data_IF_071969270427
#
_entry.id   IF_071969270427
#
_cell.length_a   1.000
_cell.length_b   1.000
_cell.length_c   1.000
_cell.angle_alpha   90.00
_cell.angle_beta   90.00
_cell.angle_gamma   90.00
#
_symmetry.space_group_name_H-M   'P 1'
#
loop_
_entity.id
_entity.type
_entity.pdbx_description
1 polymer ?
#
# COMPACT_ATOMS: atom_id res chain seq x y z
N UNK A 1 -34.92 -52.00 -22.34
CA UNK A 1 -35.61 -51.21 -21.25
C UNK A 1 -36.35 -49.97 -21.74
N UNK A 2 -37.57 -50.27 -22.06
CA UNK A 2 -38.38 -49.08 -23.20
C UNK A 2 -38.73 -47.75 -21.91
N UNK A 3 -37.69 -46.85 -21.80
CA UNK A 3 -38.01 -45.22 -21.01
C UNK A 3 -38.91 -44.42 -22.21
N UNK A 4 -40.07 -45.26 -22.34
CA UNK A 4 -41.49 -44.53 -23.03
C UNK A 4 -41.79 -43.36 -22.09
N UNK A 5 -41.54 -42.26 -21.44
CA UNK A 5 -42.45 -41.19 -20.34
C UNK A 5 -43.16 -40.16 -21.01
N UNK A 6 -43.66 -39.95 -21.70
CA UNK A 6 -44.23 -38.67 -21.83
C UNK A 6 -44.19 -37.16 -21.03
N UNK A 7 -42.93 -36.87 -20.99
CA UNK A 7 -42.44 -35.39 -20.29
C UNK A 7 -43.72 -34.08 -20.21
N UNK A 8 -44.73 -34.55 -20.09
CA UNK A 8 -45.40 -33.01 -19.82
C UNK A 8 -44.26 -32.08 -19.76
N UNK A 9 -44.03 -30.68 -20.00
CA UNK A 9 -43.72 -29.78 -19.95
C UNK A 9 -44.14 -28.64 -19.25
N UNK A 10 -44.53 -28.13 -17.70
CA UNK A 10 -44.82 -26.75 -17.26
C UNK A 10 -43.98 -25.86 -17.27
N UNK A 11 -44.83 -24.98 -18.49
CA UNK A 11 -44.17 -23.80 -18.48
C UNK A 11 -43.73 -22.64 -17.42
N UNK A 12 -44.35 -22.83 -17.01
CA UNK A 12 -44.31 -22.13 -14.55
C UNK A 12 -42.62 -23.00 -14.55
N UNK A 13 -42.54 -24.63 -14.71
CA UNK A 13 -41.71 -25.18 -14.38
C UNK A 13 -40.05 -24.61 -15.40
N UNK A 14 -40.31 -24.61 -16.46
CA UNK A 14 -39.21 -24.03 -17.06
C UNK A 14 -38.70 -22.58 -16.66
N UNK A 15 -39.52 -21.66 -16.68
CA UNK A 15 -39.41 -20.22 -16.12
C UNK A 15 -38.28 -20.53 -14.83
N UNK A 16 -39.41 -21.08 -13.82
CA UNK A 16 -38.75 -21.13 -12.51
C UNK A 16 -36.85 -22.12 -12.83
N UNK A 17 -36.85 -22.90 -13.52
CA UNK A 17 -35.45 -23.29 -13.78
C UNK A 17 -34.22 -22.18 -14.28
N UNK A 18 -35.01 -21.66 -15.08
CA UNK A 18 -34.27 -20.79 -15.76
C UNK A 18 -33.75 -19.44 -14.89
N UNK A 19 -34.97 -19.06 -13.92
CA UNK A 19 -34.69 -17.88 -13.41
C UNK A 19 -33.57 -18.41 -12.08
N UNK A 20 -33.71 -19.82 -11.47
CA UNK A 20 -32.80 -20.60 -10.39
C UNK A 20 -31.41 -20.72 -11.75
N UNK A 21 -31.17 -20.35 -13.14
CA UNK A 21 -29.77 -20.73 -13.48
C UNK A 21 -28.67 -19.43 -13.44
N UNK A 22 -30.20 -18.15 -13.90
CA UNK A 22 -29.83 -17.34 -13.96
C UNK A 22 -29.73 -16.56 -12.82
N UNK A 23 -29.75 -17.05 -11.49
CA UNK A 23 -29.42 -16.23 -10.48
C UNK A 23 -27.98 -17.28 -9.57
N UNK A 24 -28.05 -18.03 -10.20
CA UNK A 24 -26.60 -19.19 -10.34
C UNK A 24 -25.20 -18.58 -10.63
N UNK A 25 -25.81 -18.22 -11.99
CA UNK A 25 -24.87 -17.80 -13.32
C UNK A 25 -24.54 -15.98 -12.36
N UNK A 26 -25.63 -15.30 -12.28
CA UNK A 26 -25.27 -14.16 -11.62
C UNK A 26 -24.17 -14.19 -10.49
N UNK A 27 -24.58 -15.01 -9.33
CA UNK A 27 -23.68 -15.04 -8.50
C UNK A 27 -22.77 -15.77 -8.47
N UNK A 28 -22.10 -16.39 -9.08
CA UNK A 28 -20.81 -16.77 -9.65
C UNK A 28 -20.04 -16.06 -10.71
N UNK A 29 -21.28 -15.18 -11.34
CA UNK A 29 -20.82 -13.65 -12.28
C UNK A 29 -20.68 -12.58 -11.43
N UNK A 30 -20.47 -12.55 -10.08
CA UNK A 30 -20.64 -11.44 -9.56
C UNK A 30 -19.40 -12.28 -8.26
N UNK A 31 -18.02 -11.89 -8.90
CA UNK A 31 -16.67 -12.10 -8.76
C UNK A 31 -16.22 -11.01 -7.35
N UNK A 32 -17.60 -10.04 -6.95
CA UNK A 32 -17.43 -9.01 -5.94
C UNK A 32 -17.25 -10.09 -4.63
N UNK A 33 -16.30 -10.19 -4.10
CA UNK A 33 -16.10 -11.15 -3.19
C UNK A 33 -16.24 -10.18 -2.08
N UNK A 34 -17.09 -10.44 -1.36
CA UNK A 34 -17.20 -9.80 -0.26
C UNK A 34 -16.43 -10.34 1.38
N UNK A 35 -16.38 -9.29 2.06
CA UNK A 35 -15.42 -9.43 2.51
C UNK A 35 -15.15 -10.87 3.19
N UNK A 36 -14.42 -11.40 3.31
CA UNK A 36 -14.96 -12.87 4.54
C UNK A 36 -14.23 -12.63 5.69
N UNK A 37 -12.97 -11.71 5.79
CA UNK A 37 -12.74 -11.13 7.13
C UNK A 37 -12.64 -9.70 7.37
N UNK A 38 -13.03 -9.32 8.31
CA UNK A 38 -12.86 -7.56 8.88
C UNK A 38 -11.38 -7.45 8.35
N UNK A 39 -10.08 -8.26 8.67
CA UNK A 39 -9.01 -7.92 8.45
C UNK A 39 -8.89 -8.05 6.78
N UNK A 40 -9.19 -8.22 5.89
CA UNK A 40 -9.11 -7.35 4.33
C UNK A 40 -9.33 -6.40 4.31
N UNK A 41 -10.51 -5.30 5.28
CA UNK A 41 -10.37 -3.76 5.05
C UNK A 41 -10.32 -3.23 5.71
N UNK A 42 -9.48 -1.82 4.89
CA UNK A 42 -8.98 -1.00 5.66
C UNK A 42 -9.95 0.28 5.43
N UNK A 43 -9.56 1.14 6.50
CA UNK A 43 -10.32 2.46 6.48
C UNK A 43 -9.00 3.55 6.06
N UNK A 44 -9.38 4.25 5.05
CA UNK A 44 -8.30 4.96 4.27
C UNK A 44 -8.16 6.57 5.05
N UNK A 45 -8.66 6.80 6.00
CA UNK A 45 -8.47 7.54 6.80
C UNK A 45 -7.17 7.29 7.79
N UNK A 46 -7.18 5.71 8.22
CA UNK A 46 -6.24 5.11 8.77
C UNK A 46 -4.74 5.13 8.34
N UNK A 47 -5.01 5.06 7.00
CA UNK A 47 -4.01 4.82 5.90
C UNK A 47 -3.63 6.16 5.99
N UNK A 48 -4.49 7.10 5.58
CA UNK A 48 -3.77 8.64 5.69
C UNK A 48 -3.09 9.16 6.90
N UNK A 49 -3.35 8.92 8.12
CA UNK A 49 -2.94 8.91 9.28
C UNK A 49 -1.27 8.37 9.59
N UNK A 50 -1.70 6.89 9.29
CA UNK A 50 -0.43 6.45 8.69
C UNK A 50 0.63 6.26 8.08
N UNK A 51 0.48 7.11 6.93
CA UNK A 51 1.41 7.26 5.37
C UNK A 51 1.65 8.62 5.61
N UNK A 52 1.05 9.59 6.80
CA UNK A 52 2.00 10.71 7.25
C UNK A 52 3.20 10.59 8.18
N UNK A 53 2.86 9.69 9.47
CA UNK A 53 3.65 8.85 10.58
C UNK A 53 4.58 8.60 9.60
N UNK A 54 4.43 7.84 8.68
CA UNK A 54 5.43 6.63 7.89
C UNK A 54 6.50 7.75 7.27
N UNK A 55 6.12 9.08 6.52
CA UNK A 55 7.03 10.26 5.94
C UNK A 55 7.45 11.00 7.17
N UNK A 56 7.17 11.28 8.18
CA UNK A 56 7.64 12.28 9.51
C UNK A 56 8.78 10.91 9.74
N UNK A 57 8.32 10.04 10.19
CA UNK A 57 9.57 8.65 10.63
C UNK A 57 10.63 8.81 9.49
N UNK A 58 10.38 8.54 7.87
CA UNK A 58 11.66 8.61 7.12
C UNK A 58 12.32 9.99 6.80
N UNK A 59 11.14 10.95 7.11
CA UNK A 59 12.25 12.49 6.74
C UNK A 59 13.30 12.25 8.22
N UNK A 60 12.62 11.84 9.54
CA UNK A 60 13.46 11.75 10.86
C UNK A 60 15.02 11.44 10.28
N UNK A 61 14.96 9.98 9.75
CA UNK A 61 16.14 9.35 9.12
C UNK A 61 16.98 10.14 7.85
N UNK A 62 16.49 10.69 7.34
CA UNK A 62 17.74 11.44 6.45
C UNK A 62 18.27 12.97 6.87
N UNK A 63 17.11 13.56 8.18
CA UNK A 63 17.63 14.19 8.78
C UNK A 63 19.05 13.96 9.82
N UNK A 64 18.47 12.84 10.71
CA UNK A 64 19.60 12.30 11.02
C UNK A 64 21.06 11.19 10.50
N UNK A 65 20.59 11.27 9.39
CA UNK A 65 21.61 10.91 7.79
C UNK A 65 22.77 11.90 7.40
N UNK A 66 22.29 13.10 7.78
CA UNK A 66 23.00 14.14 7.36
C UNK A 66 24.40 14.45 8.26
N UNK A 67 24.14 14.25 9.80
CA UNK A 67 25.28 14.47 10.81
C UNK A 67 26.22 13.52 10.80
N UNK A 68 26.14 12.83 9.73
CA UNK A 68 27.68 11.84 9.62
C UNK A 68 28.21 12.37 8.29
N UNK A 69 29.36 11.47 7.83
CA UNK A 69 29.58 11.35 6.15
C UNK A 69 28.85 10.03 5.81
N UNK A 70 28.34 10.83 4.76
CA UNK A 70 27.02 10.14 3.70
C UNK A 70 28.05 8.66 3.08
N UNK A 71 27.65 7.50 3.23
CA UNK A 71 27.98 6.47 3.11
C UNK A 71 27.08 6.79 1.27
N UNK A 72 28.04 7.08 0.17
CA UNK A 72 27.58 7.25 -1.26
C UNK A 72 27.83 6.34 -2.10
N UNK A 73 26.99 5.16 -2.21
CA UNK A 73 27.04 4.27 -3.40
C UNK A 73 26.26 4.37 -4.98
N UNK A 74 26.20 3.61 -5.65
CA UNK A 74 25.17 3.96 -6.95
C UNK A 74 24.79 2.42 -7.38
N UNK A 75 22.98 3.14 -7.97
CA UNK A 75 22.01 1.88 -8.11
C UNK A 75 22.62 1.38 -8.97
N UNK A 76 23.41 2.11 -9.91
CA UNK A 76 23.95 2.05 -11.76
C UNK A 76 23.62 3.38 -12.68
N UNK A 77 23.00 3.88 -13.69
CA UNK A 77 22.67 4.75 -14.38
C UNK A 77 21.42 4.48 -14.63
N UNK A 78 20.65 5.77 -14.91
CA UNK A 78 19.30 6.34 -15.40
C UNK A 78 19.32 6.49 -16.72
N UNK A 79 17.69 5.46 -17.08
CA UNK A 79 17.80 6.00 -18.97
C UNK A 79 18.69 6.81 -19.39
N UNK A 80 19.10 7.95 -18.88
CA UNK A 80 19.97 9.06 -19.71
C UNK A 80 21.06 9.07 -19.27
N UNK A 81 21.93 7.50 -19.03
CA UNK A 81 23.17 7.87 -18.47
C UNK A 81 23.97 7.87 -17.39
N UNK A 82 23.42 8.96 -16.54
CA UNK A 82 23.54 9.37 -15.44
C UNK A 82 23.41 8.43 -14.01
N UNK A 83 24.52 8.36 -13.40
CA UNK A 83 24.61 7.75 -11.82
C UNK A 83 23.69 8.03 -10.84
N UNK A 84 23.32 6.88 -10.72
CA UNK A 84 21.77 6.99 -9.87
C UNK A 84 22.85 6.90 -8.21
N UNK A 85 22.54 7.74 -7.75
CA UNK A 85 22.99 7.75 -5.87
C UNK A 85 22.33 7.20 -4.94
N UNK A 86 22.52 6.35 -4.34
CA UNK A 86 21.71 6.09 -3.32
C UNK A 86 22.91 5.78 -1.90
N UNK A 87 22.20 6.33 -0.76
CA UNK A 87 22.94 6.30 0.69
C UNK A 87 22.44 5.88 2.37
N UNK A 88 23.32 5.72 2.65
CA UNK A 88 22.62 5.20 4.20
C UNK A 88 21.63 5.57 4.31
N UNK A 89 20.87 6.79 3.78
CA UNK A 89 19.69 7.97 4.56
C UNK A 89 18.61 7.30 3.54
N UNK A 90 18.81 7.00 2.56
CA UNK A 90 17.86 6.42 1.69
C UNK A 90 17.32 4.85 1.91
N UNK A 91 18.27 4.19 2.73
CA UNK A 91 18.01 2.76 3.55
C UNK A 91 17.37 3.11 4.90
N UNK A 92 18.16 3.74 5.38
CA UNK A 92 17.02 4.05 7.01
C UNK A 92 16.10 4.90 6.82
N UNK A 93 15.54 5.72 5.78
CA UNK A 93 14.21 6.28 5.61
C UNK A 93 13.23 4.64 5.05
N UNK A 94 13.86 4.24 4.01
CA UNK A 94 13.33 3.17 3.36
C UNK A 94 13.23 1.90 4.66
N UNK A 95 13.51 1.91 5.41
CA UNK A 95 13.57 1.22 6.63
C UNK A 95 12.64 1.55 7.25
N UNK A 96 12.54 2.56 7.78
CA UNK A 96 11.71 3.69 8.76
C UNK A 96 9.90 3.22 8.00
N UNK A 97 9.61 3.93 6.64
CA UNK A 97 8.54 3.76 6.25
C UNK A 97 7.99 2.58 5.96
N UNK A 98 8.97 1.85 5.22
CA UNK A 98 8.13 0.35 4.54
C UNK A 98 7.83 -0.36 5.62
N UNK A 99 8.73 -0.67 6.47
CA UNK A 99 8.28 -1.77 7.61
C UNK A 99 7.54 -1.20 8.64
N UNK A 100 7.11 -0.36 9.08
CA UNK A 100 6.32 0.56 9.49
C UNK A 100 4.72 0.58 9.36
N UNK A 101 4.87 0.95 8.01
CA UNK A 101 3.52 0.38 7.14
C UNK A 101 3.14 -0.80 7.14
N UNK A 102 3.98 -2.07 6.91
CA UNK A 102 3.73 -3.36 6.90
C UNK A 102 3.89 -3.86 7.88
N UNK A 103 4.29 -3.64 9.27
CA UNK A 103 3.75 -4.03 10.30
C UNK A 103 2.47 -3.08 10.92
N UNK A 104 2.52 -1.93 10.68
CA UNK A 104 0.67 -1.77 10.96
C UNK A 104 -0.61 -2.62 9.85
N UNK A 105 -0.14 -2.68 8.46
CA UNK A 105 -0.99 -3.29 7.79
C UNK A 105 -0.46 -4.12 6.74
N UNK A 106 -0.61 -5.88 7.31
CA UNK A 106 0.00 -6.73 6.57
C UNK A 106 -0.16 -7.13 5.41
N UNK A 107 -1.43 -7.38 5.52
CA UNK A 107 -1.57 -7.28 3.82
C UNK A 107 -1.70 -6.19 2.62
N UNK A 108 -1.28 -5.05 3.51
CA UNK A 108 -1.51 -3.99 2.22
C UNK A 108 -0.04 -4.45 1.59
N UNK A 109 -0.21 -3.61 0.06
CA UNK A 109 0.76 -3.72 -0.73
C UNK A 109 1.25 -2.31 -1.18
N UNK A 110 2.55 -2.29 -0.48
CA UNK A 110 3.53 -1.18 -0.34
C UNK A 110 4.74 -1.60 -1.35
N UNK A 111 5.16 -0.59 -2.17
CA UNK A 111 5.70 -0.22 -3.53
C UNK A 111 6.87 0.53 -2.89
N UNK A 112 8.18 0.39 -2.82
CA UNK A 112 9.38 1.18 -2.28
C UNK A 112 10.78 1.27 -3.76
N UNK A 113 10.68 2.69 -3.56
CA UNK A 113 12.05 2.63 -4.53
C UNK A 113 13.13 1.77 -4.00
N UNK A 114 13.24 1.86 -2.89
CA UNK A 114 14.61 1.09 -2.37
C UNK A 114 14.11 -0.15 -2.03
N UNK A 115 15.05 -1.13 -1.79
CA UNK A 115 15.55 -2.62 -1.39
C UNK A 115 16.23 -2.31 -0.04
N UNK A 116 15.37 -3.53 0.82
CA UNK A 116 15.89 -3.68 2.20
C UNK A 116 16.99 -4.61 1.79
N UNK A 117 18.61 -5.06 2.46
CA UNK A 117 19.10 -6.23 2.17
C UNK A 117 18.90 -7.24 3.45
N UNK A 118 18.56 -8.20 3.11
CA UNK A 118 17.79 -9.35 4.43
C UNK A 118 18.97 -9.28 5.09
N UNK A 119 18.91 -9.86 6.51
CA UNK A 119 19.52 -9.66 7.87
C UNK A 119 19.47 -8.16 8.49
N UNK A 120 19.50 -6.78 7.54
CA UNK A 120 19.85 -5.97 8.14
C UNK A 120 18.77 -4.92 9.42
N UNK A 121 18.10 -5.76 9.64
CA UNK A 121 17.31 -5.68 10.90
C UNK A 121 15.95 -4.68 10.66
N UNK A 122 16.01 -4.38 9.94
CA UNK A 122 14.75 -2.83 9.21
C UNK A 122 13.57 -3.67 9.94
N UNK A 123 13.13 -4.83 9.78
CA UNK A 123 11.92 -5.77 9.89
C UNK A 123 11.08 -5.46 11.85
N UNK A 124 12.52 -4.41 12.24
CA UNK A 124 12.22 -4.18 13.92
C UNK A 124 11.28 -2.74 14.26
N UNK A 125 10.51 -2.39 12.91
CA UNK A 125 10.03 -0.91 13.05
C UNK A 125 8.97 -1.22 13.87
N UNK A 126 8.40 -0.29 14.86
CA UNK A 126 7.51 0.04 15.59
C UNK A 126 6.37 0.16 14.49
N UNK A 127 5.25 -0.34 15.08
CA UNK A 127 3.84 -0.06 14.47
C UNK A 127 3.27 1.30 14.94
N UNK A 128 2.93 1.84 13.63
CA UNK A 128 2.50 3.17 13.38
C UNK A 128 0.62 3.35 14.29
N UNK A 129 0.53 4.02 15.12
CA UNK A 129 -0.02 4.50 15.69
C UNK A 129 -1.34 5.07 14.98
N UNK A 130 -2.05 4.19 14.65
CA UNK A 130 -3.19 5.04 13.63
C UNK A 130 -4.11 5.87 14.01
N UNK A 131 -4.80 5.48 15.85
CA UNK A 131 -5.33 6.82 16.39
C UNK A 131 -5.22 7.92 17.47
N UNK A 132 -3.53 8.05 16.94
CA UNK A 132 -3.10 9.33 17.48
C UNK A 132 -3.34 10.09 16.66
N UNK A 133 -3.84 11.46 17.33
CA UNK A 133 -4.13 13.09 16.77
C UNK A 133 -2.80 12.77 16.48
N UNK A 134 -3.12 13.62 15.02
CA UNK A 134 -1.56 14.30 14.84
C UNK A 134 -2.20 15.83 14.46
N UNK A 135 -0.87 16.46 15.09
CA UNK A 135 -0.86 17.94 15.60
C UNK A 135 -0.47 18.58 14.30
N UNK A 136 -1.09 19.49 14.50
CA UNK A 136 -1.15 20.43 12.37
C UNK A 136 -1.88 19.93 11.86
N UNK A 137 -2.57 18.76 11.81
CA UNK A 137 -3.46 18.20 11.08
C UNK A 137 -5.20 18.10 11.26
N UNK A 138 -5.38 19.06 11.84
CA UNK A 138 -6.73 18.28 12.75
C UNK A 138 -7.83 18.40 11.51
N UNK A 139 -8.15 18.67 10.19
CA UNK A 139 -8.67 18.52 8.98
C UNK A 139 -8.89 16.84 8.90
N UNK A 140 -7.80 16.20 9.26
CA UNK A 140 -8.30 14.66 9.02
C UNK A 140 -9.02 13.67 10.14
N UNK A 141 -9.51 14.68 11.44
CA UNK A 141 -9.96 13.96 12.34
C UNK A 141 -11.42 14.17 11.70
N UNK A 142 -11.84 15.29 10.92
CA UNK A 142 -13.23 15.51 10.24
C UNK A 142 -13.25 14.77 9.19
N UNK A 143 -12.94 13.93 8.60
CA UNK A 143 -12.44 12.97 7.56
C UNK A 143 -13.83 11.78 7.62
N UNK A 144 -14.41 11.49 6.86
CA UNK A 144 -15.43 10.35 7.20
C UNK A 144 -14.36 9.08 6.97
N UNK A 145 -15.25 7.99 7.51
CA UNK A 145 -14.59 6.74 7.48
C UNK A 145 -15.11 6.31 6.41
N UNK A 146 -13.98 5.38 5.51
CA UNK A 146 -14.29 4.55 4.17
C UNK A 146 -13.49 3.53 3.91
N UNK A 147 -14.26 2.31 4.39
CA UNK A 147 -13.47 1.07 4.20
C UNK A 147 -13.24 0.50 3.02
N UNK A 148 -12.25 0.37 2.44
CA UNK A 148 -12.26 -0.21 1.27
C UNK A 148 -11.38 -1.66 1.39
N UNK A 149 -11.17 -3.08 0.27
CA UNK A 149 -10.58 -3.71 0.44
C UNK A 149 -8.85 -3.56 0.25
N UNK A 150 -7.89 -4.02 0.96
CA UNK A 150 -6.68 -3.53 1.16
C UNK A 150 -5.95 -4.35 -0.08
N UNK A 151 -6.64 -5.27 -0.94
CA UNK A 151 -5.90 -5.85 -2.13
C UNK A 151 -5.91 -4.69 -3.05
N UNK A 152 -6.96 -3.67 -3.42
CA UNK A 152 -7.63 -2.32 -3.87
C UNK A 152 -6.69 -1.28 -3.95
N UNK A 153 -5.72 -1.30 -2.70
CA UNK A 153 -5.21 -0.42 -2.44
C UNK A 153 -3.52 -0.63 -2.73
N UNK A 154 -2.71 0.45 -3.91
CA UNK A 154 -1.66 0.16 -3.21
C UNK A 154 -0.50 1.48 -2.98
N UNK A 155 0.64 1.09 -2.08
CA UNK A 155 1.19 2.40 -1.62
C UNK A 155 2.56 2.34 -2.21
N UNK A 156 2.87 3.41 -2.61
CA UNK A 156 4.22 3.93 -3.08
C UNK A 156 4.72 4.85 -2.68
N UNK A 157 5.84 4.24 -1.99
CA UNK A 157 6.91 5.09 -1.55
C UNK A 157 8.05 5.46 -2.01
N UNK A 158 8.60 7.15 -2.16
CA UNK A 158 9.86 7.40 -2.09
C UNK A 158 10.09 7.58 -1.16
N UNK A 159 11.72 7.22 -0.69
CA UNK A 159 12.12 7.10 0.92
C UNK A 159 12.79 8.41 0.83
N UNK A 160 13.30 9.05 -0.32
CA UNK A 160 14.02 10.17 -0.14
C UNK A 160 14.29 10.50 -1.94
N UNK A 161 13.43 11.39 -2.03
CA UNK A 161 13.76 12.30 -3.69
C UNK A 161 14.65 12.87 -3.72
N UNK A 162 15.74 13.47 -5.08
CA UNK A 162 16.40 14.03 -5.37
C UNK A 162 17.38 13.47 -4.44
N UNK A 163 17.82 12.29 -4.39
CA UNK A 163 19.18 11.80 -3.75
C UNK A 163 20.44 12.92 -4.36
N UNK A 164 20.84 12.96 -5.90
CA UNK A 164 21.72 13.65 -5.87
C UNK A 164 22.03 14.84 -5.05
N UNK A 165 20.91 15.75 -5.08
CA UNK A 165 20.69 17.02 -4.45
C UNK A 165 21.04 16.70 -3.15
N UNK A 166 20.56 15.72 -2.30
CA UNK A 166 21.00 15.38 -0.66
C UNK A 166 22.11 15.05 -1.01
N UNK A 167 23.55 14.38 -1.59
CA UNK A 167 24.68 14.68 -1.65
C UNK A 167 25.53 15.53 -2.06
N UNK A 168 24.70 16.59 -3.01
CA UNK A 168 25.20 17.55 -2.58
C UNK A 168 24.99 19.03 -1.46
N UNK A 169 24.23 18.47 -0.65
CA UNK A 169 23.72 19.35 0.78
C UNK A 169 22.68 20.25 -0.06
N UNK A 170 22.31 20.12 -0.74
CA UNK A 170 21.04 21.12 -1.26
C UNK A 170 19.76 20.10 -1.04
N UNK A 171 19.47 20.67 0.48
CA UNK A 171 17.93 19.82 0.91
C UNK A 171 17.00 20.54 0.63
N UNK A 172 16.69 21.61 0.28
CA UNK A 172 15.72 22.90 -0.21
C UNK A 172 14.94 21.53 -1.55
N UNK A 173 15.07 20.86 -2.12
CA UNK A 173 14.89 19.98 -2.97
C UNK A 173 13.97 18.81 -2.41
N UNK A 174 14.69 18.19 -1.31
CA UNK A 174 14.53 17.39 -0.89
C UNK A 174 12.96 17.17 -0.53
N UNK A 175 12.74 15.62 -1.03
CA UNK A 175 10.45 15.38 -0.70
C UNK A 175 10.78 13.86 -0.34
N UNK A 176 9.50 13.74 0.50
CA UNK A 176 9.36 12.18 0.71
C UNK A 176 7.97 11.76 0.43
N UNK A 177 7.75 10.69 -0.57
CA UNK A 177 6.41 10.92 -0.93
C UNK A 177 5.86 9.19 -0.42
N UNK A 178 4.29 9.54 -0.14
CA UNK A 178 3.99 8.43 -0.11
C UNK A 178 2.59 8.64 -0.65
N UNK A 179 2.15 7.79 -1.76
CA UNK A 179 1.11 8.02 -2.61
C UNK A 179 -0.34 6.76 -2.63
N UNK A 180 -1.41 7.19 -2.44
CA UNK A 180 -2.09 6.05 -2.10
C UNK A 180 -3.05 5.78 -3.53
N UNK A 181 -3.11 4.56 -4.49
CA UNK A 181 -3.35 4.44 -4.96
C UNK A 181 -4.33 3.50 -4.72
N UNK A 182 -6.11 3.53 -4.82
CA UNK A 182 -7.31 2.96 -5.01
C UNK A 182 -7.77 2.34 -6.10
N UNK A 183 -7.69 0.99 -7.17
CA UNK A 183 -8.41 0.79 -7.92
C UNK A 183 -9.63 0.32 -7.98
#
# INVERSE_FOLDING_TARGET
>A
MNFGGTLRVNKFACFTLGFILFLIIYWRSGNAGFPLEKSDLINLKSLLKASIQAAEMGGKKVLDGNSHELNIKSKGKTLEGVNDPVTDADYASHCAMYYSLKNTFEKLTVVSEEHSKSGSGCENQQMLDVDKALPGNSIIEYLNDELVYMKDVTVWIDPLDATKEYTGKHYNFIIYSCNIKHK
#
